data_IF_444093057678
#
_entry.id   IF_444093057678
#
_cell.length_a   1.000
_cell.length_b   1.000
_cell.length_c   1.000
_cell.angle_alpha   90.00
_cell.angle_beta   90.00
_cell.angle_gamma   90.00
#
_symmetry.space_group_name_H-M   'P 1'
#
loop_
_entity.id
_entity.type
_entity.pdbx_description
1 polymer ?
#
# COMPACT_ATOMS: atom_id res chain seq x y z
N UNK A 1 -17.53 -0.93 -26.50
CA UNK A 1 -16.37 0.12 -27.07
C UNK A 1 -15.50 -1.11 -26.87
N UNK A 2 -15.42 -1.78 -28.68
CA UNK A 2 -14.45 -3.14 -28.34
C UNK A 2 -12.92 -2.41 -28.41
N UNK A 3 -12.33 -3.22 -27.65
CA UNK A 3 -10.35 -3.23 -27.64
C UNK A 3 -9.98 -4.16 -28.35
N UNK A 4 -9.27 -3.83 -29.45
CA UNK A 4 -8.76 -4.80 -30.50
C UNK A 4 -7.61 -5.96 -29.99
N UNK A 5 -7.40 -5.36 -28.44
CA UNK A 5 -6.28 -5.98 -27.44
C UNK A 5 -7.52 -6.55 -26.91
N UNK A 6 -7.16 -8.06 -26.70
CA UNK A 6 -8.28 -8.87 -25.94
C UNK A 6 -7.66 -9.30 -24.72
N UNK A 7 -6.85 -8.14 -24.08
CA UNK A 7 -6.79 -8.13 -22.70
C UNK A 7 -7.06 -7.83 -21.43
N UNK A 8 -7.59 -8.66 -20.87
CA UNK A 8 -8.75 -8.06 -19.33
C UNK A 8 -7.86 -8.34 -18.53
N UNK A 9 -8.29 -7.58 -17.09
CA UNK A 9 -7.35 -7.40 -15.95
C UNK A 9 -7.08 -8.81 -15.81
N UNK A 10 -5.82 -8.91 -15.34
CA UNK A 10 -5.01 -10.13 -15.10
C UNK A 10 -4.98 -10.11 -13.53
N UNK A 11 -5.56 -11.27 -12.79
CA UNK A 11 -5.36 -11.59 -11.09
C UNK A 11 -3.63 -11.85 -10.99
N UNK A 12 -3.34 -12.42 -12.37
CA UNK A 12 -1.97 -12.77 -12.04
C UNK A 12 -1.26 -11.94 -11.25
N UNK A 13 -0.71 -10.96 -12.10
CA UNK A 13 0.01 -10.07 -11.18
C UNK A 13 -0.24 -9.28 -9.67
N UNK A 14 -1.15 -8.87 -9.67
CA UNK A 14 -2.08 -8.35 -7.96
C UNK A 14 -1.97 -9.63 -7.29
N UNK A 15 -2.01 -10.82 -7.85
CA UNK A 15 -1.90 -12.21 -6.57
C UNK A 15 -0.66 -12.51 -5.91
N UNK A 16 0.17 -12.20 -7.24
CA UNK A 16 1.58 -12.36 -6.74
C UNK A 16 2.63 -11.20 -6.12
N UNK A 17 2.22 -10.29 -6.60
CA UNK A 17 2.88 -9.55 -6.13
C UNK A 17 2.48 -8.82 -4.37
N UNK A 18 1.32 -9.38 -4.14
CA UNK A 18 0.43 -9.64 -2.74
C UNK A 18 1.24 -10.14 -1.81
N UNK A 19 1.43 -11.49 -2.35
CA UNK A 19 1.83 -12.49 -1.51
C UNK A 19 3.13 -12.54 -1.46
N UNK A 20 4.16 -11.98 -2.35
CA UNK A 20 5.57 -11.94 -2.12
C UNK A 20 5.85 -10.85 -1.58
N UNK A 21 4.91 -9.36 -1.53
CA UNK A 21 5.43 -8.32 -0.68
C UNK A 21 5.22 -8.77 0.77
N UNK A 22 4.41 -9.74 0.98
CA UNK A 22 3.71 -9.88 2.25
C UNK A 22 4.98 -10.48 3.10
N UNK A 23 5.54 -11.60 2.13
CA UNK A 23 6.65 -12.60 2.69
C UNK A 23 8.21 -11.65 3.18
N UNK A 24 8.12 -10.45 1.76
CA UNK A 24 9.48 -9.44 2.15
C UNK A 24 8.84 -8.41 3.16
N UNK A 25 8.14 -7.89 4.26
CA UNK A 25 7.81 -7.03 4.84
C UNK A 25 7.76 -8.05 6.22
N UNK A 26 7.47 -9.05 6.31
CA UNK A 26 7.52 -9.93 7.21
C UNK A 26 9.22 -10.10 7.55
N UNK A 27 9.91 -11.00 6.85
CA UNK A 27 11.22 -10.92 7.13
C UNK A 27 12.18 -9.23 7.32
N UNK A 28 11.70 -8.15 6.48
CA UNK A 28 12.37 -6.99 6.63
C UNK A 28 11.94 -6.15 7.51
N UNK A 29 11.31 -6.59 8.66
CA UNK A 29 10.62 -5.87 9.95
C UNK A 29 11.61 -6.92 10.64
N UNK A 30 11.41 -8.08 10.29
CA UNK A 30 12.14 -8.79 11.56
C UNK A 30 13.40 -8.66 11.77
N UNK A 31 14.15 -8.33 10.47
CA UNK A 31 15.73 -7.69 10.11
C UNK A 31 15.93 -6.32 10.91
N UNK A 32 14.91 -6.16 10.50
CA UNK A 32 15.15 -4.39 10.84
C UNK A 32 14.86 -4.11 12.67
N UNK A 33 14.20 -5.13 13.62
CA UNK A 33 13.99 -5.47 14.55
C UNK A 33 15.17 -6.29 15.34
N UNK A 34 15.99 -7.04 14.66
CA UNK A 34 16.93 -7.29 14.66
C UNK A 34 18.25 -6.29 15.36
N UNK A 35 18.33 -5.54 13.74
CA UNK A 35 19.29 -4.69 14.04
C UNK A 35 19.09 -3.29 15.19
N UNK A 36 18.18 -3.06 15.70
CA UNK A 36 17.88 -2.68 16.78
C UNK A 36 18.10 -3.23 17.99
N UNK A 37 17.94 -4.44 18.33
CA UNK A 37 18.36 -4.99 19.72
C UNK A 37 19.85 -5.73 19.96
N UNK A 38 20.28 -4.97 20.59
CA UNK A 38 21.69 -4.87 21.30
C UNK A 38 22.33 -5.74 22.06
N UNK A 39 21.54 -6.31 22.85
CA UNK A 39 21.61 -7.44 24.37
C UNK A 39 21.04 -8.56 24.58
N UNK A 40 20.06 -8.82 23.79
CA UNK A 40 19.36 -10.10 23.85
C UNK A 40 19.32 -11.15 22.41
N UNK A 41 18.74 -12.28 23.50
CA UNK A 41 18.74 -13.48 22.29
C UNK A 41 17.34 -12.72 21.17
N UNK A 42 18.00 -12.97 19.95
CA UNK A 42 16.63 -12.71 19.32
C UNK A 42 16.03 -13.62 18.81
N UNK A 43 14.33 -13.51 19.09
CA UNK A 43 13.32 -14.20 18.76
C UNK A 43 12.63 -13.48 17.35
N UNK A 44 12.46 -14.18 16.16
CA UNK A 44 11.46 -14.00 15.37
C UNK A 44 10.03 -13.66 15.54
N UNK A 45 9.56 -12.71 15.77
CA UNK A 45 8.31 -12.34 15.85
C UNK A 45 7.31 -12.56 14.20
N UNK A 46 6.78 -13.60 14.57
CA UNK A 46 5.31 -14.49 13.84
C UNK A 46 4.10 -12.94 13.38
N UNK A 47 3.96 -12.68 14.18
CA UNK A 47 2.84 -11.45 14.36
C UNK A 47 3.18 -10.72 13.44
N UNK A 48 4.53 -10.40 12.77
CA UNK A 48 4.65 -9.66 11.50
C UNK A 48 4.49 -10.34 10.59
N UNK A 49 4.46 -11.21 10.12
CA UNK A 49 4.03 -11.98 9.14
C UNK A 49 2.33 -11.75 8.79
N UNK A 50 1.64 -12.06 10.26
CA UNK A 50 -0.36 -11.61 10.20
C UNK A 50 -0.57 -10.74 9.81
N UNK A 51 0.54 -9.60 10.61
CA UNK A 51 0.31 -8.41 10.33
C UNK A 51 0.45 -7.87 9.02
N UNK A 52 1.33 -8.33 8.17
CA UNK A 52 1.52 -7.96 6.60
C UNK A 52 1.06 -8.13 5.52
N UNK A 53 -0.15 -10.01 6.04
CA UNK A 53 -0.90 -10.09 5.59
C UNK A 53 -2.15 -9.41 5.65
N UNK A 54 -2.92 -9.10 7.33
CA UNK A 54 -3.81 -8.30 7.13
C UNK A 54 -4.05 -7.20 6.21
N UNK A 55 -3.03 -6.34 6.53
CA UNK A 55 -2.33 -4.71 5.69
C UNK A 55 -2.36 -4.85 4.42
N UNK A 56 -1.79 -5.84 4.14
CA UNK A 56 -1.63 -6.25 1.99
C UNK A 56 -2.70 -6.76 1.53
N UNK A 57 -3.39 -7.90 2.19
CA UNK A 57 -4.69 -8.12 1.39
C UNK A 57 -5.78 -7.23 2.00
N UNK A 58 -5.89 -6.26 3.05
CA UNK A 58 -6.67 -5.35 3.38
C UNK A 58 -6.64 -4.10 1.98
N UNK A 59 -5.58 -3.73 1.69
CA UNK A 59 -5.25 -2.40 0.98
C UNK A 59 -5.45 -3.14 -0.83
N UNK A 60 -4.87 -4.81 -1.14
CA UNK A 60 -5.26 -4.94 -2.68
C UNK A 60 -6.34 -5.76 -3.05
N UNK A 61 -7.32 -6.24 -2.05
CA UNK A 61 -8.79 -6.48 -2.30
C UNK A 61 -9.92 -6.07 -1.46
N UNK A 62 -9.79 -5.28 0.12
CA UNK A 62 -11.03 -4.96 0.59
C UNK A 62 -10.94 -3.60 -0.15
N UNK A 63 -9.81 -2.85 0.15
CA UNK A 63 -9.85 -1.25 -0.25
C UNK A 63 -10.37 -0.59 -1.94
N UNK A 64 -10.03 -1.64 -3.23
CA UNK A 64 -10.34 -1.18 -4.17
C UNK A 64 -12.07 -2.38 -4.37
N UNK A 65 -12.44 -2.88 -3.45
CA UNK A 65 -14.34 -3.79 -3.02
C UNK A 65 -14.78 -2.55 -2.71
N UNK A 66 -14.14 -1.42 -1.35
CA UNK A 66 -14.95 -0.60 -1.08
C UNK A 66 -14.94 0.88 -2.26
N UNK A 67 -13.96 1.07 -2.62
CA UNK A 67 -13.71 2.04 -3.67
C UNK A 67 -14.50 2.13 -4.77
N UNK A 68 -14.77 0.37 -5.38
CA UNK A 68 -15.81 0.36 -6.46
C UNK A 68 -17.17 0.37 -6.66
N UNK A 69 -17.93 0.07 -4.92
CA UNK A 69 -19.30 0.38 -4.53
C UNK A 69 -19.07 2.07 -4.49
N UNK A 70 -18.00 2.85 -4.03
CA UNK A 70 -17.96 4.25 -4.15
C UNK A 70 -18.24 5.21 -5.49
N UNK A 71 -17.67 4.16 -6.28
CA UNK A 71 -17.80 4.58 -8.23
C UNK A 71 -18.88 4.41 -8.50
N UNK A 72 -19.11 3.31 -8.13
CA UNK A 72 -20.79 3.16 -8.58
C UNK A 72 -21.93 3.78 -7.95
N UNK A 73 -21.71 4.45 -6.76
CA UNK A 73 -22.55 5.50 -6.36
C UNK A 73 -22.58 6.64 -6.94
N UNK A 74 -21.32 6.91 -7.45
CA UNK A 74 -20.98 8.12 -7.70
C UNK A 74 -21.27 8.03 -9.53
N UNK A 75 -21.95 7.14 -10.01
CA UNK A 75 -22.17 6.57 -11.71
C UNK A 75 -20.73 6.45 -12.67
N UNK A 76 -19.99 6.34 -11.76
CA UNK A 76 -18.46 6.28 -12.50
C UNK A 76 -18.36 4.66 -12.61
N UNK A 77 -18.27 4.60 -14.16
CA UNK A 77 -18.09 2.88 -14.64
C UNK A 77 -16.47 2.24 -14.92
N UNK A 78 -16.16 2.31 -13.43
CA UNK A 78 -15.07 0.99 -13.29
C UNK A 78 -14.95 -0.32 -13.01
N UNK A 79 -14.80 -1.25 -13.63
CA UNK A 79 -15.13 -2.71 -13.29
C UNK A 79 -14.00 -2.99 -11.92
N UNK A 80 -14.50 -4.23 -10.73
CA UNK A 80 -13.91 -4.05 -9.51
C UNK A 80 -12.26 -4.98 -9.93
N UNK A 81 -12.41 -5.54 -11.22
CA UNK A 81 -11.38 -6.13 -11.39
C UNK A 81 -10.04 -5.15 -11.93
N UNK A 82 -10.51 -4.13 -12.25
CA UNK A 82 -9.18 -3.43 -13.01
C UNK A 82 -9.01 -2.65 -11.64
N UNK A 83 -9.86 -2.53 -10.67
CA UNK A 83 -9.28 -1.84 -9.33
C UNK A 83 -8.73 -2.79 -8.81
N UNK A 84 -9.08 -3.56 -8.33
CA UNK A 84 -8.03 -4.95 -8.04
C UNK A 84 -6.73 -4.69 -8.65
N UNK A 85 -6.83 -5.02 -9.86
CA UNK A 85 -5.41 -5.04 -10.79
C UNK A 85 -4.70 -3.90 -10.21
N UNK A 86 -5.31 -2.78 -9.90
CA UNK A 86 -4.40 -1.33 -10.32
C UNK A 86 -3.94 -1.65 -8.92
N UNK A 87 -4.46 -1.43 -7.78
CA UNK A 87 -3.87 -1.53 -6.03
C UNK A 87 -3.04 -2.60 -6.10
N UNK A 88 -3.22 -3.73 -6.53
CA UNK A 88 -2.25 -4.86 -6.74
C UNK A 88 -0.90 -4.43 -7.45
N UNK A 89 -1.39 -3.59 -8.47
CA UNK A 89 -0.34 -2.96 -9.01
C UNK A 89 0.79 -1.80 -8.41
N UNK A 90 0.34 -1.31 -7.88
CA UNK A 90 0.57 -0.23 -6.84
C UNK A 90 1.45 -0.88 -6.22
N UNK A 91 1.22 -1.74 -5.50
CA UNK A 91 2.28 -2.24 -4.15
C UNK A 91 3.88 -2.46 -4.92
N UNK A 92 3.65 -2.09 -5.89
CA UNK A 92 5.68 -2.94 -6.44
C UNK A 92 6.69 -1.48 -6.69
N UNK A 93 6.28 0.03 -5.97
CA UNK A 93 7.35 1.00 -5.39
C UNK A 93 7.31 0.01 -3.83
N UNK A 94 6.91 -0.67 -3.38
CA UNK A 94 7.16 -1.47 -1.78
C UNK A 94 8.14 -2.25 -2.15
N UNK A 95 8.44 -2.88 -3.00
CA UNK A 95 9.72 -4.02 -3.36
C UNK A 95 11.28 -3.48 -2.79
N UNK A 96 11.14 -2.29 -3.53
CA UNK A 96 12.28 -1.55 -3.33
C UNK A 96 12.95 -0.84 -1.92
N UNK A 97 11.50 -0.41 -1.70
CA UNK A 97 11.46 0.55 -0.07
C UNK A 97 11.69 -0.19 0.78
N UNK A 98 11.12 -2.00 0.59
CA UNK A 98 11.13 -3.03 2.04
C UNK A 98 12.77 -3.50 2.33
N UNK A 99 13.53 -2.85 0.86
CA UNK A 99 15.09 -3.29 1.07
C UNK A 99 16.25 -2.13 1.49
N UNK A 100 15.18 -0.87 1.07
CA UNK A 100 15.94 0.44 1.97
C UNK A 100 15.70 0.38 3.20
N UNK A 101 14.26 0.04 4.01
CA UNK A 101 14.16 -0.04 5.46
C UNK A 101 14.72 -0.81 6.32
N UNK A 102 15.45 -1.51 5.78
CA UNK A 102 16.54 -2.48 6.51
C UNK A 102 17.59 -1.64 7.26
N UNK A 103 17.17 -0.21 7.05
CA UNK A 103 18.65 0.41 7.74
C UNK A 103 17.79 1.40 8.70
N UNK A 104 18.25 1.04 10.08
CA UNK A 104 17.46 1.45 11.08
C UNK A 104 17.73 2.84 11.56
N UNK A 105 17.21 3.67 10.71
CA UNK A 105 17.00 5.38 11.12
C UNK A 105 15.67 5.80 10.30
N UNK A 106 15.21 6.02 11.60
CA UNK A 106 13.80 6.25 12.22
C UNK A 106 13.33 7.67 10.56
N UNK A 107 13.84 8.47 10.52
CA UNK A 107 13.85 9.47 9.78
C UNK A 107 14.46 9.54 8.29
N UNK A 108 15.04 8.11 7.69
CA UNK A 108 14.79 7.55 6.65
C UNK A 108 13.95 6.88 6.38
N UNK A 109 13.24 5.76 6.95
CA UNK A 109 11.90 5.18 7.28
C UNK A 109 11.13 6.03 6.68
N UNK A 110 10.65 6.86 7.08
CA UNK A 110 9.65 8.43 7.07
C UNK A 110 9.48 8.57 5.46
N UNK A 111 10.88 8.58 5.06
CA UNK A 111 11.25 9.59 3.84
C UNK A 111 10.84 8.10 2.80
N UNK A 112 11.58 7.08 2.97
CA UNK A 112 11.32 5.71 1.88
C UNK A 112 9.70 5.64 1.61
N UNK A 113 9.25 5.17 3.23
CA UNK A 113 7.48 4.66 3.41
C UNK A 113 6.94 6.26 2.33
N UNK A 114 7.25 7.33 1.87
CA UNK A 114 6.39 8.64 1.79
C UNK A 114 7.01 8.89 0.20
N UNK A 115 7.86 8.35 0.02
CA UNK A 115 8.24 8.33 -1.56
C UNK A 115 7.61 7.03 -2.41
N UNK A 116 7.88 5.59 -1.21
CA UNK A 116 6.65 4.52 -1.62
C UNK A 116 5.57 4.58 -1.82
N UNK A 117 4.58 5.41 -1.08
CA UNK A 117 2.94 5.76 -0.98
C UNK A 117 2.54 6.85 -2.35
N UNK A 118 4.13 7.37 -2.45
CA UNK A 118 3.27 8.78 -2.89
C UNK A 118 3.10 8.21 -4.20
N UNK A 119 4.09 7.29 -4.83
CA UNK A 119 4.75 6.59 -6.04
C UNK A 119 3.70 5.51 -6.33
N UNK A 120 3.29 5.03 -5.54
CA UNK A 120 1.61 4.03 -5.54
C UNK A 120 0.54 4.92 -5.40
N UNK A 121 0.29 5.86 -5.26
CA UNK A 121 -0.99 6.92 -5.14
C UNK A 121 -0.92 7.48 -6.15
N UNK A 122 0.51 7.93 -6.74
CA UNK A 122 0.55 8.72 -7.87
C UNK A 122 0.13 7.44 -9.41
N UNK A 123 0.43 6.35 -9.43
CA UNK A 123 -0.14 5.12 -10.01
C UNK A 123 -1.59 5.07 -10.05
N UNK A 124 -2.10 4.80 -8.83
CA UNK A 124 -4.10 4.93 -8.92
C UNK A 124 -4.65 6.20 -9.59
N UNK A 125 -3.82 7.17 -8.98
CA UNK A 125 -4.95 8.33 -9.25
C UNK A 125 -4.52 8.86 -11.24
N UNK A 126 -3.13 8.11 -11.36
CA UNK A 126 -3.13 8.66 -13.31
C UNK A 126 -4.09 7.52 -13.85
N UNK A 127 -4.36 6.66 -13.27
CA UNK A 127 -5.21 5.46 -14.29
C UNK A 127 -6.67 5.32 -13.62
N UNK A 128 -6.97 6.35 -12.85
CA UNK A 128 -8.24 6.89 -12.22
C UNK A 128 -8.70 7.84 -12.96
N UNK A 129 -8.05 8.93 -12.91
CA UNK A 129 -7.88 10.42 -13.54
C UNK A 129 -9.07 10.19 -14.67
N UNK A 130 -8.03 9.36 -15.65
CA UNK A 130 -9.58 8.97 -17.58
C UNK A 130 -10.86 8.84 -16.60
N UNK A 131 -11.39 7.85 -16.29
CA UNK A 131 -12.78 7.39 -15.76
C UNK A 131 -13.63 8.65 -15.29
N UNK A 132 -12.71 9.19 -14.02
CA UNK A 132 -13.38 9.98 -13.36
C UNK A 132 -13.38 11.24 -14.17
N UNK A 133 -13.33 11.94 -15.24
CA UNK A 133 -12.96 13.04 -15.85
C UNK A 133 -13.81 12.88 -16.71
N UNK A 134 -13.98 11.32 -17.31
CA UNK A 134 -14.80 11.16 -18.58
C UNK A 134 -16.11 11.21 -18.30
N UNK A 135 -16.39 10.86 -17.09
CA UNK A 135 -17.93 11.04 -16.75
C UNK A 135 -18.76 12.83 -16.74
N UNK A 136 -20.11 12.22 -17.41
CA UNK A 136 -21.32 13.59 -17.42
C UNK A 136 -20.91 14.48 -16.52
N UNK A 137 -20.30 13.78 -15.38
CA UNK A 137 -21.09 14.60 -14.05
C UNK A 137 -19.41 14.80 -13.09
N UNK A 138 -18.55 15.26 -13.84
CA UNK A 138 -16.84 15.03 -13.72
C UNK A 138 -16.89 16.47 -13.00
N UNK A 139 -17.53 17.85 -13.04
CA UNK A 139 -16.80 18.77 -12.89
C UNK A 139 -17.14 19.28 -11.42
N UNK A 140 -17.99 18.54 -10.42
CA UNK A 140 -18.50 18.42 -9.13
C UNK A 140 -18.11 17.55 -8.42
N UNK A 141 -17.87 16.27 -8.64
CA UNK A 141 -17.65 14.91 -8.58
C UNK A 141 -16.13 14.13 -7.92
N UNK A 142 -15.60 14.74 -9.04
CA UNK A 142 -13.58 14.79 -9.43
C UNK A 142 -13.12 14.85 -8.05
N UNK A 143 -13.36 15.75 -7.30
CA UNK A 143 -12.41 16.62 -6.58
C UNK A 143 -12.73 15.04 -4.95
N UNK A 144 -13.61 15.10 -4.49
CA UNK A 144 -13.74 13.92 -3.18
C UNK A 144 -13.40 12.99 -3.57
N UNK A 145 -13.37 12.07 -4.65
CA UNK A 145 -12.96 11.13 -5.05
C UNK A 145 -11.65 11.00 -5.47
N UNK A 146 -10.68 11.89 -5.45
CA UNK A 146 -9.28 12.06 -5.55
C UNK A 146 -8.75 12.11 -4.00
N UNK A 147 -9.76 13.38 -3.04
CA UNK A 147 -9.27 13.00 -1.81
C UNK A 147 -9.61 11.70 -1.34
N UNK A 148 -10.67 10.95 -1.56
CA UNK A 148 -10.73 9.45 -0.49
C UNK A 148 -9.52 8.92 -1.49
N UNK A 149 -9.09 8.86 -2.34
CA UNK A 149 -8.12 7.61 -2.59
C UNK A 149 -6.63 8.46 -2.04
N UNK A 150 -6.35 9.88 -2.23
CA UNK A 150 -5.20 10.18 -1.52
C UNK A 150 -5.22 9.61 0.64
N UNK A 151 -6.62 10.29 0.80
CA UNK A 151 -6.86 9.72 2.63
C UNK A 151 -6.08 8.29 2.78
N UNK A 152 -6.80 7.17 1.84
CA UNK A 152 -6.78 5.89 1.65
C UNK A 152 -5.08 5.78 1.71
N UNK A 153 -4.43 6.16 0.99
CA UNK A 153 -3.01 5.92 0.17
C UNK A 153 -2.14 6.66 1.83
N UNK A 154 -2.56 7.42 2.19
CA UNK A 154 -2.37 8.53 3.91
C UNK A 154 -2.37 7.50 5.20
N UNK A 155 -3.02 6.89 5.09
CA UNK A 155 -3.70 5.71 5.97
C UNK A 155 -2.82 4.30 6.39
N UNK A 156 -2.56 4.06 4.84
CA UNK A 156 -1.97 2.79 4.55
C UNK A 156 -0.97 2.68 4.72
N UNK A 157 0.09 4.37 4.59
CA UNK A 157 1.13 4.47 4.95
C UNK A 157 1.51 4.63 6.51
N UNK A 158 0.73 5.32 6.83
CA UNK A 158 0.93 5.15 8.55
C UNK A 158 0.70 3.72 9.28
N UNK A 159 -0.12 3.31 8.72
CA UNK A 159 -0.05 1.66 9.21
C UNK A 159 0.65 1.12 8.69
N UNK A 160 1.50 1.14 7.54
CA UNK A 160 2.94 0.33 7.67
C UNK A 160 3.69 1.03 8.34
N UNK A 161 4.11 2.08 8.60
CA UNK A 161 5.46 3.26 9.21
C UNK A 161 4.62 2.36 11.19
N UNK A 162 3.77 2.29 11.35
CA UNK A 162 3.42 2.43 12.63
C UNK A 162 3.42 0.79 13.50
N UNK A 163 2.94 0.08 12.47
CA UNK A 163 2.86 -1.39 12.75
C UNK A 163 4.79 -2.36 12.37
N UNK A 164 5.31 -1.92 11.61
CA UNK A 164 6.50 -2.67 10.96
C UNK A 164 7.35 -1.91 11.65
N UNK A 165 7.79 -0.27 11.42
CA UNK A 165 8.93 0.58 11.99
C UNK A 165 8.80 1.62 12.74
N UNK A 166 7.91 1.24 14.16
CA UNK A 166 7.88 1.90 15.04
C UNK A 166 9.19 1.85 15.99
N UNK A 167 9.66 3.07 15.83
CA UNK A 167 11.12 3.20 17.05
C UNK A 167 10.73 3.02 18.03
N UNK A 168 11.45 1.93 18.52
CA UNK A 168 11.15 1.89 20.07
C UNK A 168 12.28 2.69 20.69
N UNK A 169 12.41 3.95 20.69
CA UNK A 169 13.03 4.92 21.60
C UNK A 169 13.17 4.34 23.18
N UNK A 170 14.10 3.32 23.88
CA UNK A 170 14.36 3.12 24.52
C UNK A 170 14.46 4.41 25.80
N UNK A 171 13.46 4.80 26.66
CA UNK A 171 13.91 5.58 27.84
C UNK A 171 15.21 5.20 28.58
N UNK A 172 16.08 5.72 28.22
CA UNK A 172 17.44 5.70 28.90
C UNK A 172 16.78 6.34 30.03
N UNK A 173 16.16 5.46 31.47
CA UNK A 173 16.16 5.94 33.02
C UNK A 173 17.85 6.46 33.02
N UNK A 174 17.52 7.25 33.44
CA UNK A 174 18.56 8.24 34.26
C UNK A 174 18.55 7.85 35.62
N UNK A 175 19.59 6.82 35.46
CA UNK A 175 20.15 6.79 37.08
C UNK A 175 21.29 7.69 37.62
#
# INVERSE_FOLDING_TARGET
VNNPEGKGPDLYGPFWITITLIFFLAVTSNMHLYFHTTDEAFEADIFHLIHSTWILCTYAFLLPTVLFITFRCFAIQLPLMELVCLYGYSLVPYFPASLLLLVPAEWFEWIVLLVATGVSGLLVLRNVAGPILSSDTSQQKSGPLIVCVMVCHLIFFLTLKFTFYRSHKHKQSTE
#
